data_IF_260777005756
#
_entry.id   IF_260777005756
#
_cell.length_a   1.000
_cell.length_b   1.000
_cell.length_c   1.000
_cell.angle_alpha   90.00
_cell.angle_beta   90.00
_cell.angle_gamma   90.00
#
_symmetry.space_group_name_H-M   'P 1'
#
loop_
_entity.id
_entity.type
_entity.pdbx_description
1 polymer ?
#
# COMPACT_ATOMS: atom_id res chain seq x y z
N UNK A 1 -6.15 -25.37 18.54
CA UNK A 1 -5.96 -24.56 17.04
C UNK A 1 -4.75 -24.72 16.62
N UNK A 2 -4.23 -24.80 15.19
CA UNK A 2 -2.97 -25.61 14.89
C UNK A 2 -2.07 -24.31 15.02
N UNK A 3 -0.81 -24.65 14.94
CA UNK A 3 0.35 -23.83 14.53
C UNK A 3 0.57 -22.77 13.45
N UNK A 4 -0.33 -23.79 11.96
CA UNK A 4 -0.61 -23.44 10.75
C UNK A 4 -1.37 -22.46 10.50
N UNK A 5 -2.45 -22.51 11.13
CA UNK A 5 -4.06 -21.56 11.41
C UNK A 5 -2.90 -20.02 11.53
N UNK A 6 -2.30 -20.32 12.98
CA UNK A 6 -1.71 -19.24 12.98
C UNK A 6 -0.65 -18.20 12.46
N UNK A 7 0.21 -18.85 11.44
CA UNK A 7 1.02 -18.66 10.39
C UNK A 7 -0.14 -18.18 9.14
N UNK A 8 -0.89 -18.87 8.80
CA UNK A 8 -1.75 -18.32 7.61
C UNK A 8 -2.58 -17.23 7.88
N UNK A 9 -2.77 -16.79 9.23
CA UNK A 9 -3.69 -15.56 9.69
C UNK A 9 -2.67 -14.51 9.78
N UNK A 10 -1.66 -14.82 10.62
CA UNK A 10 -0.31 -14.06 10.36
C UNK A 10 0.00 -13.21 8.65
N UNK A 11 0.42 -14.65 8.19
CA UNK A 11 0.34 -13.84 6.50
C UNK A 11 -1.06 -13.11 6.47
N UNK A 12 -2.02 -13.32 6.25
CA UNK A 12 -3.20 -12.21 5.88
C UNK A 12 -3.07 -11.30 6.13
N UNK A 13 -3.12 -11.01 7.60
CA UNK A 13 -3.57 -9.68 8.15
C UNK A 13 -1.75 -8.57 8.30
N UNK A 14 -0.69 -9.60 7.54
CA UNK A 14 0.48 -8.64 7.06
C UNK A 14 0.46 -8.31 5.33
N UNK A 15 -0.46 -8.81 4.69
CA UNK A 15 -0.72 -8.95 3.18
C UNK A 15 -2.45 -7.45 3.34
N UNK A 16 -2.94 -8.26 3.81
CA UNK A 16 -3.74 -6.99 4.04
C UNK A 16 -3.40 -5.55 4.79
N UNK A 17 -2.64 -6.02 5.92
CA UNK A 17 -2.51 -4.62 6.54
C UNK A 17 -0.58 -4.29 6.42
N UNK A 18 -0.35 -3.76 7.34
CA UNK A 18 1.30 -3.15 7.31
C UNK A 18 2.08 -3.91 8.58
N UNK A 19 1.89 -4.92 9.49
CA UNK A 19 1.60 -5.85 10.41
C UNK A 19 0.70 -6.41 11.48
N UNK A 20 1.03 -7.44 11.85
CA UNK A 20 0.17 -7.88 12.88
C UNK A 20 1.10 -8.31 14.48
N UNK A 21 0.54 -7.58 15.51
CA UNK A 21 1.06 -7.83 16.75
C UNK A 21 0.66 -9.53 17.44
N UNK A 22 0.73 -9.79 18.63
CA UNK A 22 0.99 -11.54 18.67
C UNK A 22 -0.77 -11.43 19.12
N UNK A 23 -1.61 -9.87 19.51
CA UNK A 23 -2.90 -9.51 20.05
C UNK A 23 -3.64 -9.72 19.40
N UNK A 24 -3.12 -8.95 17.87
CA UNK A 24 -4.21 -9.16 16.87
C UNK A 24 -4.09 -10.28 16.00
N UNK A 25 -3.12 -11.42 16.14
CA UNK A 25 -3.24 -12.48 15.61
C UNK A 25 -4.38 -13.28 16.63
N UNK A 26 -4.01 -13.26 17.90
CA UNK A 26 -5.07 -14.19 18.39
C UNK A 26 -6.05 -13.71 18.38
N UNK A 27 -6.51 -12.45 18.58
CA UNK A 27 -8.16 -12.00 18.05
C UNK A 27 -9.00 -12.39 17.01
N UNK A 28 -7.94 -12.17 16.20
CA UNK A 28 -8.34 -12.94 14.53
C UNK A 28 -8.76 -14.43 14.48
N UNK A 29 -7.41 -15.08 15.43
CA UNK A 29 -7.38 -16.60 15.44
C UNK A 29 -8.75 -17.55 16.02
N UNK A 30 -9.13 -16.18 17.09
CA UNK A 30 -10.89 -16.46 17.77
C UNK A 30 -12.10 -16.09 17.03
N UNK A 31 -11.87 -15.18 16.25
CA UNK A 31 -13.05 -15.13 15.36
C UNK A 31 -12.80 -16.44 13.59
N UNK A 32 -11.98 -16.67 13.73
CA UNK A 32 -11.99 -17.27 12.63
C UNK A 32 -11.35 -16.75 10.82
N UNK A 33 -10.34 -17.28 10.15
CA UNK A 33 -9.62 -17.09 8.81
C UNK A 33 -11.08 -16.46 8.01
N UNK A 34 -11.88 -17.22 7.70
CA UNK A 34 -12.34 -16.24 6.47
C UNK A 34 -13.78 -15.50 7.34
N UNK A 35 -13.53 -15.02 8.50
CA UNK A 35 -14.27 -14.03 9.26
C UNK A 35 -13.75 -12.85 8.96
N UNK A 36 -12.37 -13.38 9.64
CA UNK A 36 -10.61 -12.03 9.43
C UNK A 36 -11.04 -11.75 7.83
N UNK A 37 -11.46 -12.52 6.87
CA UNK A 37 -11.07 -11.95 5.78
C UNK A 37 -12.77 -10.85 5.18
N UNK A 38 -13.46 -11.63 5.66
CA UNK A 38 -14.97 -10.91 5.59
C UNK A 38 -14.43 -9.06 6.05
N UNK A 39 -14.21 -9.22 7.57
CA UNK A 39 -14.13 -7.93 8.36
C UNK A 39 -13.14 -6.85 7.65
N UNK A 40 -11.99 -8.03 6.79
CA UNK A 40 -10.94 -6.41 6.30
C UNK A 40 -11.83 -6.30 4.96
N UNK A 41 -12.56 -6.88 4.67
CA UNK A 41 -13.25 -6.31 2.81
C UNK A 41 -14.33 -5.77 3.53
N UNK A 42 -14.91 -5.35 4.55
CA UNK A 42 -16.09 -4.69 5.35
C UNK A 42 -15.72 -3.53 5.67
N UNK A 43 -15.08 -2.82 5.84
CA UNK A 43 -14.36 -1.68 6.98
C UNK A 43 -16.01 -0.90 7.45
N UNK A 44 -16.03 -0.86 8.50
CA UNK A 44 -17.00 -0.65 9.42
C UNK A 44 -17.02 1.71 10.51
N UNK A 45 -15.65 1.42 10.32
CA UNK A 45 -15.33 2.77 11.38
C UNK A 45 -13.94 3.28 10.90
N UNK A 46 -13.71 4.74 11.05
CA UNK A 46 -12.61 5.13 11.17
C UNK A 46 -12.19 5.60 12.20
N UNK A 47 -11.88 4.33 13.19
CA UNK A 47 -11.30 4.45 14.66
C UNK A 47 -9.98 4.48 14.97
N UNK A 48 -9.40 5.03 15.51
CA UNK A 48 -8.20 5.27 15.44
C UNK A 48 -7.31 5.97 14.66
N UNK A 49 -7.60 7.13 13.83
CA UNK A 49 -6.99 7.37 13.04
C UNK A 49 -6.45 8.83 13.63
N UNK A 50 -8.09 9.43 14.64
CA UNK A 50 -7.44 10.87 15.13
C UNK A 50 -6.67 12.21 14.36
N UNK A 51 -7.58 12.01 13.64
CA UNK A 51 -6.07 12.67 12.53
C UNK A 51 -6.54 14.54 12.98
N UNK A 52 -7.96 14.90 13.67
CA UNK A 52 -7.78 15.90 13.85
C UNK A 52 -6.87 16.42 15.15
N UNK A 53 -6.53 15.46 15.40
CA UNK A 53 -5.71 15.67 17.12
C UNK A 53 -4.55 15.81 16.88
N UNK A 54 -3.97 14.87 15.66
CA UNK A 54 -2.45 15.12 15.13
C UNK A 54 -2.25 16.42 14.93
N UNK A 55 -3.49 16.52 14.43
CA UNK A 55 -3.49 18.28 13.65
C UNK A 55 -3.05 19.24 14.65
N UNK A 56 -3.95 18.95 15.52
CA UNK A 56 -4.19 20.29 16.63
C UNK A 56 -2.60 20.07 17.53
N UNK A 57 -1.67 18.96 16.89
CA UNK A 57 -0.87 18.87 18.23
C UNK A 57 0.17 19.52 17.23
N UNK A 58 0.30 19.17 16.15
CA UNK A 58 1.37 19.39 14.80
C UNK A 58 0.61 20.64 14.36
N UNK A 59 0.36 21.72 14.48
CA UNK A 59 -0.12 22.91 14.04
C UNK A 59 0.84 23.48 13.19
N UNK A 60 2.07 23.50 13.75
CA UNK A 60 3.16 24.13 13.06
C UNK A 60 3.51 23.23 11.70
N UNK A 61 3.04 22.06 11.29
CA UNK A 61 3.00 21.45 10.57
C UNK A 61 1.78 20.85 9.55
N UNK A 62 0.78 21.24 10.27
CA UNK A 62 -0.50 21.52 9.39
C UNK A 62 -0.73 23.02 7.90
N UNK A 63 0.28 22.49 7.57
CA UNK A 63 0.20 23.26 5.77
C UNK A 63 -0.01 22.35 4.99
N UNK A 64 -1.28 22.70 4.40
CA UNK A 64 -1.81 22.02 3.20
C UNK A 64 -1.50 21.93 2.00
N UNK A 65 0.01 22.88 2.64
CA UNK A 65 0.90 23.58 1.20
C UNK A 65 2.29 22.62 1.20
N UNK A 66 2.18 22.47 1.97
CA UNK A 66 3.32 20.96 2.19
C UNK A 66 2.98 19.54 1.87
N UNK A 67 3.39 18.47 0.85
CA UNK A 67 3.54 17.37 0.55
C UNK A 67 3.83 16.48 1.80
N UNK A 68 5.13 17.20 2.42
CA UNK A 68 5.69 16.17 3.40
C UNK A 68 4.44 15.92 4.74
N UNK A 69 3.50 16.82 4.82
CA UNK A 69 2.60 16.89 5.68
C UNK A 69 1.49 15.55 5.58
N UNK A 70 1.11 15.53 4.28
CA UNK A 70 -0.03 14.52 3.40
C UNK A 70 0.74 13.48 3.79
N UNK A 71 2.20 13.05 3.64
CA UNK A 71 2.45 12.02 3.78
C UNK A 71 2.69 11.40 5.17
N UNK A 72 2.78 12.13 6.26
CA UNK A 72 3.03 11.75 7.08
C UNK A 72 1.22 11.76 8.35
N UNK A 73 0.34 12.41 7.66
CA UNK A 73 -0.91 11.85 7.91
C UNK A 73 -1.33 10.58 7.54
N UNK A 74 -0.71 10.39 6.00
CA UNK A 74 -1.35 8.78 5.81
C UNK A 74 -0.17 7.67 6.31
N UNK A 75 1.41 8.05 6.16
CA UNK A 75 1.90 6.75 8.08
C UNK A 75 1.14 6.95 9.15
N UNK A 76 0.53 7.75 9.93
CA UNK A 76 0.21 8.06 10.68
C UNK A 76 -1.30 6.89 11.15
N UNK A 77 -1.84 7.41 9.71
CA UNK A 77 -3.11 6.20 9.09
C UNK A 77 -2.62 4.57 9.42
N UNK A 78 -1.82 4.70 8.40
CA UNK A 78 -1.22 2.95 8.08
C UNK A 78 -0.45 2.36 9.10
N UNK A 79 -0.51 3.53 10.27
CA UNK A 79 0.30 2.55 11.67
C UNK A 79 -1.06 2.43 12.62
N UNK A 80 -2.35 2.96 12.73
CA UNK A 80 -2.97 3.71 13.57
C UNK A 80 -4.61 2.81 13.33
N UNK A 81 -5.34 3.27 11.86
CA UNK A 81 -6.34 2.62 11.55
C UNK A 81 -6.63 1.38 12.02
N UNK A 82 -7.91 0.94 12.25
CA UNK A 82 -8.53 -0.28 12.23
C UNK A 82 -8.74 -0.82 11.12
N UNK A 83 -9.28 -0.14 9.89
CA UNK A 83 -9.11 -0.94 8.40
C UNK A 83 -8.19 -0.92 7.50
N UNK A 84 -6.77 -1.46 7.98
CA UNK A 84 -5.23 -1.31 7.49
C UNK A 84 -5.66 -1.81 5.72
N UNK A 85 -6.78 -2.50 5.56
CA UNK A 85 -6.93 -2.83 4.12
C UNK A 85 -7.49 -1.55 2.86
N UNK A 86 -8.23 -0.66 3.70
CA UNK A 86 -8.09 0.96 3.13
C UNK A 86 -6.99 1.50 2.83
N UNK A 87 -5.86 1.26 3.46
CA UNK A 87 -4.81 2.33 3.35
C UNK A 87 -3.90 1.33 2.23
N UNK A 88 -3.88 -0.10 2.18
CA UNK A 88 -3.32 -0.85 1.79
C UNK A 88 -4.13 -1.26 0.32
N UNK A 89 -5.16 -1.29 -0.32
CA UNK A 89 -5.82 -0.85 -1.19
C UNK A 89 -5.63 0.78 -2.17
N UNK A 90 -5.51 1.96 -1.12
CA UNK A 90 -4.95 2.96 -1.53
C UNK A 90 -3.40 2.92 -1.83
N UNK A 91 -2.93 2.73 -1.49
CA UNK A 91 -1.58 2.58 -1.54
C UNK A 91 -1.08 2.01 -2.98
N UNK A 92 -1.66 0.54 -3.18
CA UNK A 92 -1.87 -0.10 -4.56
C UNK A 92 -1.71 0.78 -5.68
N UNK A 93 -3.21 1.52 -5.31
CA UNK A 93 -4.17 2.45 -6.55
C UNK A 93 -3.16 3.08 -6.75
N UNK A 94 -2.77 3.85 -5.74
CA UNK A 94 -1.74 5.15 -6.12
C UNK A 94 -0.09 4.79 -6.95
N UNK A 95 -0.12 3.70 -6.69
CA UNK A 95 1.41 3.02 -7.30
C UNK A 95 0.85 2.40 -8.83
N UNK A 96 -0.35 2.39 -9.42
CA UNK A 96 -0.38 2.11 -10.35
C UNK A 96 -1.33 3.38 -11.04
N UNK A 97 -2.27 4.54 -10.43
CA UNK A 97 -2.36 5.41 -11.16
C UNK A 97 -1.68 6.69 -10.53
N UNK A 98 -0.55 6.54 -11.31
CA UNK A 98 0.60 7.46 -10.35
C UNK A 98 1.07 8.63 -10.90
N UNK A 99 0.19 9.57 -9.76
CA UNK A 99 0.48 10.76 -9.75
C UNK A 99 1.71 11.38 -8.77
N UNK A 100 2.32 12.52 -9.15
CA UNK A 100 3.39 12.83 -8.61
C UNK A 100 3.47 14.36 -8.11
N UNK A 101 3.87 15.09 -7.08
CA UNK A 101 3.87 16.13 -5.92
C UNK A 101 4.63 16.66 -7.13
N UNK A 102 6.73 16.02 -8.12
CA UNK A 102 6.82 16.90 -8.59
C UNK A 102 6.10 17.24 -9.77
N UNK A 103 5.20 17.31 -10.07
CA UNK A 103 3.88 18.00 -11.56
C UNK A 103 3.50 18.50 -10.85
N UNK A 104 2.24 18.10 -10.11
CA UNK A 104 0.96 18.35 -9.55
C UNK A 104 0.96 19.98 -8.61
N UNK A 105 2.45 19.71 -7.57
CA UNK A 105 2.80 20.94 -7.08
C UNK A 105 1.14 21.42 -6.39
N UNK A 106 0.42 20.83 -5.91
CA UNK A 106 -0.95 21.17 -5.41
C UNK A 106 -1.49 20.13 -4.02
N UNK A 107 -1.46 20.51 -3.27
CA UNK A 107 -1.36 19.52 -1.91
C UNK A 107 -2.63 19.44 -1.95
N UNK A 108 -3.95 19.94 -1.44
CA UNK A 108 -5.26 19.82 -1.72
C UNK A 108 -5.61 18.24 -2.44
N UNK A 109 -5.17 18.60 -4.44
CA UNK A 109 -5.17 17.78 -5.22
C UNK A 109 -4.85 16.47 -4.95
N UNK A 110 -3.27 16.70 -4.09
CA UNK A 110 -2.92 15.05 -4.05
C UNK A 110 -3.52 14.40 -2.92
N UNK A 111 -3.98 15.17 -2.09
CA UNK A 111 -4.76 14.59 -0.88
C UNK A 111 -6.06 13.85 -1.00
N UNK A 112 -6.54 14.80 -2.37
CA UNK A 112 -7.82 14.67 -2.87
C UNK A 112 -8.15 13.25 -3.69
N UNK A 113 -6.65 13.21 -4.43
CA UNK A 113 -6.78 12.10 -5.26
C UNK A 113 -6.20 10.64 -3.78
N UNK A 114 -5.72 11.12 -2.96
CA UNK A 114 -5.34 9.61 -2.16
C UNK A 114 -7.50 9.43 -0.96
N UNK A 115 -7.83 10.33 -0.66
CA UNK A 115 -9.08 10.08 -0.25
C UNK A 115 -9.74 9.62 -1.24
N UNK A 116 -9.95 10.05 -2.69
CA UNK A 116 -11.18 9.42 -3.74
C UNK A 116 -10.31 7.46 -3.88
N UNK A 117 -9.12 7.54 -3.91
CA UNK A 117 -8.79 6.15 -4.22
C UNK A 117 -8.90 4.97 -2.53
N UNK A 118 -8.57 5.87 -1.26
CA UNK A 118 -9.27 5.33 -0.28
C UNK A 118 -10.94 4.49 -0.46
N UNK A 119 -11.79 5.72 -0.97
CA UNK A 119 -13.17 5.68 -1.10
C UNK A 119 -13.55 4.86 -1.75
N UNK A 120 -12.87 4.29 -3.43
CA UNK A 120 -13.57 3.77 -4.15
C UNK A 120 -12.46 2.37 -4.44
N UNK A 121 -11.31 2.31 -3.54
CA UNK A 121 -10.23 1.77 -3.93
C UNK A 121 -11.00 -0.16 -3.90
N UNK A 122 -11.51 -0.49 -3.06
CA UNK A 122 -12.46 -1.71 -2.78
C UNK A 122 -13.94 -1.64 -3.59
N UNK A 123 -14.09 -0.84 -4.40
CA UNK A 123 -15.40 -0.29 -4.89
C UNK A 123 -15.41 -1.37 -6.50
N UNK A 124 -16.37 -0.68 -7.04
CA UNK A 124 -16.14 -0.70 -8.89
C UNK A 124 -15.27 -0.26 -9.19
N UNK A 125 -14.54 -0.75 -10.09
CA UNK A 125 -13.37 -0.71 -11.11
C UNK A 125 -14.02 0.07 -12.04
N UNK A 126 -15.23 0.22 -12.50
CA UNK A 126 -15.25 1.14 -13.68
C UNK A 126 -15.82 2.64 -13.07
N UNK A 127 -16.32 2.44 -11.95
CA UNK A 127 -16.54 3.88 -11.04
C UNK A 127 -15.48 4.51 -10.13
N UNK A 128 -14.29 3.34 -10.18
CA UNK A 128 -12.80 4.20 -9.33
C UNK A 128 -12.15 5.18 -10.99
N UNK A 129 -12.29 3.95 -12.32
CA UNK A 129 -11.74 4.96 -13.37
C UNK A 129 -12.28 6.14 -13.69
N UNK A 130 -13.64 6.70 -13.60
CA UNK A 130 -14.16 7.35 -13.72
C UNK A 130 -14.09 8.02 -12.51
N UNK A 131 -13.97 7.92 -11.54
CA UNK A 131 -13.33 8.84 -10.34
C UNK A 131 -12.32 9.85 -10.49
N UNK A 132 -10.95 8.74 -10.63
CA UNK A 132 -9.51 9.28 -11.55
C UNK A 132 -9.78 9.62 -12.28
N UNK A 133 -10.26 9.61 -13.74
CA UNK A 133 -10.53 10.33 -14.48
C UNK A 133 -11.21 11.86 -14.75
N UNK A 134 -11.54 12.24 -13.39
CA UNK A 134 -12.06 13.57 -13.16
C UNK A 134 -11.06 14.22 -12.19
N UNK A 135 -10.22 13.22 -11.32
CA UNK A 135 -9.13 13.93 -10.46
C UNK A 135 -8.66 14.66 -10.58
N UNK A 136 -8.75 15.90 -10.13
CA UNK A 136 -8.25 17.14 -11.08
C UNK A 136 -6.13 16.87 -10.57
N UNK A 137 -5.96 16.10 -9.50
CA UNK A 137 -4.28 15.87 -10.18
C UNK A 137 -3.74 15.08 -11.25
N UNK A 138 -5.12 13.96 -11.46
CA UNK A 138 -4.53 13.23 -12.51
C UNK A 138 -4.77 13.76 -14.05
N UNK A 139 -5.69 14.43 -13.84
CA UNK A 139 -5.80 15.69 -15.09
C UNK A 139 -4.86 16.40 -15.44
N UNK A 140 -4.19 17.64 -14.22
CA UNK A 140 -2.99 18.20 -14.53
C UNK A 140 -1.66 17.15 -14.76
N UNK A 141 -1.58 15.94 -13.95
CA UNK A 141 -0.95 15.21 -14.21
C UNK A 141 -0.21 14.72 -15.85
N UNK A 142 -1.48 14.88 -16.12
CA UNK A 142 -1.25 14.00 -18.13
C UNK A 142 -1.41 14.93 -18.96
N UNK A 143 -1.64 16.42 -18.10
CA UNK A 143 -2.02 17.16 -19.14
C UNK A 143 -3.66 17.69 -20.05
N UNK A 144 -4.59 16.53 -19.48
CA UNK A 144 -6.01 16.29 -19.94
C UNK A 144 -6.58 18.03 -20.05
N UNK A 145 -5.90 18.86 -19.23
CA UNK A 145 -6.56 20.02 -19.05
C UNK A 145 -6.20 20.88 -20.80
N UNK A 146 -5.23 20.06 -21.54
CA UNK A 146 -5.03 20.43 -22.91
C UNK A 146 -5.49 20.16 -24.01
N UNK A 147 -6.24 19.03 -23.52
CA UNK A 147 -6.95 18.16 -24.66
C UNK A 147 -8.03 18.53 -25.20
N UNK A 148 -8.24 19.68 -26.46
CA UNK A 148 -8.96 20.43 -27.33
C UNK A 148 -9.85 19.38 -28.09
N UNK A 149 -10.86 20.00 -28.79
CA UNK A 149 -11.90 19.05 -30.23
C UNK A 149 -10.79 19.60 -31.06
N UNK A 150 -10.54 20.60 -31.36
CA UNK A 150 -9.37 20.84 -32.35
C UNK A 150 -7.80 20.76 -32.43
N UNK A 151 -7.60 20.06 -31.00
CA UNK A 151 -6.11 20.15 -30.85
C UNK A 151 -6.10 18.94 -29.99
N UNK A 152 -6.05 17.38 -30.27
CA UNK A 152 -6.43 16.40 -29.46
C UNK A 152 -4.95 16.13 -28.80
N UNK A 153 -5.04 15.71 -27.31
CA UNK A 153 -4.07 15.48 -26.88
C UNK A 153 -4.26 13.96 -26.38
N UNK A 154 -3.23 13.39 -26.86
CA UNK A 154 -3.57 11.64 -26.65
C UNK A 154 -2.52 11.11 -25.76
N UNK A 155 -2.08 12.21 -24.52
CA UNK A 155 -1.42 11.40 -23.16
C UNK A 155 -2.33 10.65 -22.48
N UNK A 156 -3.35 11.89 -21.80
CA UNK A 156 -4.32 10.78 -20.95
C UNK A 156 -4.65 9.64 -21.89
N UNK A 157 -5.16 9.66 -22.77
CA UNK A 157 -5.84 8.21 -23.65
C UNK A 157 -5.30 7.27 -23.72
N UNK A 158 -3.72 7.53 -23.82
CA UNK A 158 -2.70 6.46 -24.44
C UNK A 158 -2.65 5.50 -22.52
N UNK A 159 -2.11 6.96 -21.33
CA UNK A 159 -2.26 6.25 -20.23
C UNK A 159 -3.02 5.08 -19.39
N UNK A 160 -3.98 5.82 -19.73
CA UNK A 160 -5.61 5.25 -19.75
C UNK A 160 -5.49 3.88 -20.09
N UNK A 161 -5.04 3.44 -21.71
CA UNK A 161 -5.04 1.99 -21.81
C UNK A 161 -4.06 1.50 -21.75
N UNK A 162 -2.82 1.59 -21.85
CA UNK A 162 -1.45 1.51 -21.54
C UNK A 162 -1.27 0.94 -20.07
N UNK A 163 -1.18 1.87 -19.33
CA UNK A 163 -0.13 1.78 -17.32
C UNK A 163 -1.56 1.48 -16.83
N UNK A 164 -2.82 1.87 -16.70
CA UNK A 164 -3.98 2.35 -15.94
C UNK A 164 -4.87 0.92 -16.29
N UNK A 165 -5.27 0.34 -17.60
CA UNK A 165 -6.19 -0.26 -17.72
C UNK A 165 -5.73 -2.08 -18.87
N UNK A 166 -5.35 -1.67 -19.48
CA UNK A 166 -5.15 -2.82 -20.46
C UNK A 166 -4.00 -3.55 -20.78
N UNK A 167 -2.59 -2.62 -20.60
CA UNK A 167 -1.46 -2.98 -21.06
C UNK A 167 -0.99 -2.72 -22.05
N UNK A 168 -0.19 -2.67 -22.60
CA UNK A 168 0.94 -2.34 -24.09
C UNK A 168 0.33 -3.66 -24.99
N UNK A 169 -0.11 -3.44 -25.88
CA UNK A 169 -0.19 -4.48 -27.17
C UNK A 169 -1.98 -5.02 -27.30
N UNK A 170 -2.80 -4.52 -26.58
CA UNK A 170 -3.71 -4.52 -26.20
C UNK A 170 -4.87 -3.79 -27.42
N UNK A 171 -4.74 -2.79 -27.70
CA UNK A 171 -5.06 -1.57 -28.62
C UNK A 171 -4.44 -1.11 -29.61
N UNK A 172 -5.31 -0.41 -30.35
CA UNK A 172 -4.54 0.05 -31.75
C UNK A 172 -3.77 1.65 -31.88
N UNK A 173 -3.08 2.25 -32.33
CA UNK A 173 -3.21 3.67 -32.27
C UNK A 173 -4.24 4.69 -32.25
N UNK A 174 -5.47 3.78 -33.99
CA UNK A 174 -6.96 4.45 -33.56
C UNK A 174 -7.12 4.58 -32.00
N UNK A 175 -7.14 3.52 -31.48
CA UNK A 175 -7.84 3.10 -30.27
C UNK A 175 -7.47 4.51 -29.07
N UNK A 176 -6.02 4.82 -29.44
CA UNK A 176 -5.67 5.84 -28.32
C UNK A 176 -6.37 6.82 -28.38
N UNK A 177 -6.18 7.55 -30.09
CA UNK A 177 -6.36 8.47 -30.77
C UNK A 177 -8.28 8.61 -30.19
N UNK A 178 -8.87 8.03 -30.70
CA UNK A 178 -10.43 7.34 -30.34
C UNK A 178 -10.84 7.77 -28.90
N UNK A 179 -10.05 7.26 -27.56
CA UNK A 179 -9.97 8.03 -26.42
C UNK A 179 -9.18 9.38 -25.89
N UNK A 180 -8.67 9.63 -26.73
CA UNK A 180 -8.37 11.07 -26.50
C UNK A 180 -9.00 11.64 -26.91
N UNK A 181 -10.18 12.18 -27.71
CA UNK A 181 -10.97 12.35 -28.49
C UNK A 181 -12.23 12.52 -27.56
N UNK A 182 -12.20 10.83 -26.99
CA UNK A 182 -13.79 10.62 -26.46
C UNK A 182 -13.47 11.80 -25.26
N UNK A 183 -12.17 12.05 -24.24
CA UNK A 183 -12.29 12.83 -23.41
C UNK A 183 -11.67 14.31 -23.76
N UNK A 184 -12.07 14.76 -24.93
CA UNK A 184 -11.80 16.36 -25.26
C UNK A 184 -13.35 17.10 -24.57
N UNK A 185 -12.96 18.39 -24.16
CA UNK A 185 -13.55 19.42 -23.38
C UNK A 185 -13.27 18.90 -21.86
N UNK A 186 -13.02 17.52 -21.35
CA UNK A 186 -12.94 17.78 -19.67
C UNK A 186 -11.71 18.03 -19.35
N UNK A 187 -11.83 18.99 -18.65
CA UNK A 187 -10.79 19.71 -18.08
C UNK A 187 -11.07 20.47 -16.47
N UNK A 188 -10.38 21.39 -15.69
CA UNK A 188 -10.20 21.74 -13.78
C UNK A 188 -10.27 22.95 -14.38
N UNK A 189 -11.02 23.33 -13.26
CA UNK A 189 -11.41 24.84 -13.04
C UNK A 189 -10.04 25.70 -12.79
N UNK A 190 -10.24 26.82 -13.05
CA UNK A 190 -8.83 28.00 -12.38
C UNK A 190 -8.66 27.73 -11.20
N UNK A 191 -7.54 28.08 -10.54
CA UNK A 191 -7.74 27.78 -8.99
C UNK A 191 -6.62 29.67 -8.99
N UNK A 192 -7.83 30.00 -7.54
CA UNK A 192 -6.91 31.07 -7.24
C UNK A 192 -5.33 31.21 -7.23
N UNK A 193 -4.91 32.90 -7.60
CA UNK A 193 -3.36 32.82 -7.52
C UNK A 193 -3.10 32.75 -5.69
N UNK A 194 -1.97 31.94 -5.59
CA UNK A 194 -1.32 31.10 -4.25
C UNK A 194 -0.92 32.43 -3.13
N UNK A 195 -0.78 33.22 -4.05
CA UNK A 195 -0.78 34.88 -2.73
C UNK A 195 -1.25 35.41 -3.24
N UNK A 196 -2.36 36.04 -2.25
CA UNK A 196 -2.86 35.94 -1.18
C UNK A 196 -3.16 34.86 -0.15
N UNK A 197 -3.79 34.32 -1.33
CA UNK A 197 -5.03 33.49 -1.03
C UNK A 197 -4.85 31.53 -0.70
N UNK A 198 -3.27 31.43 -0.37
CA UNK A 198 -3.32 29.92 -0.32
C UNK A 198 -3.32 28.72 -1.36
N UNK A 199 -3.17 27.37 -1.80
CA UNK A 199 -3.65 26.73 -2.12
C UNK A 199 -4.83 26.74 -1.78
N UNK A 200 -5.91 26.62 -3.33
CA UNK A 200 -7.06 26.67 -3.56
C UNK A 200 -7.16 25.48 -4.53
N UNK A 201 -8.36 24.03 -4.05
CA UNK A 201 -8.65 23.13 -5.16
C UNK A 201 -8.77 23.25 -5.99
N UNK A 202 -8.08 22.93 -7.54
CA UNK A 202 -9.13 22.98 -8.20
C UNK A 202 -10.79 21.75 -8.68
N UNK A 203 -10.97 21.64 -9.60
CA UNK A 203 -12.03 20.64 -9.85
C UNK A 203 -12.26 20.67 -11.05
N UNK A 204 -12.86 19.47 -11.16
CA UNK A 204 -13.12 19.12 -12.39
C UNK A 204 -14.14 20.43 -13.00
N UNK A 205 -13.81 19.73 -14.26
CA UNK A 205 -15.52 20.56 -14.93
C UNK A 205 -14.91 19.91 -16.54
N UNK A 206 -16.45 20.61 -16.75
CA UNK A 206 -16.89 19.97 -18.60
C UNK A 206 -17.11 20.89 -19.27
N UNK A 207 -16.43 21.09 -20.56
CA UNK A 207 -16.63 21.74 -21.66
C UNK A 207 -17.51 21.34 -22.49
N UNK A 208 -18.43 21.43 -22.95
CA UNK A 208 -19.38 21.09 -24.12
C UNK A 208 -18.91 21.46 -25.53
N UNK A 209 -18.47 22.71 -25.18
CA UNK A 209 -18.44 23.46 -26.38
C UNK A 209 -17.01 23.18 -27.03
N UNK A 210 -15.41 22.37 -26.54
CA UNK A 210 -14.59 21.94 -26.39
C UNK A 210 -14.85 20.57 -26.27
N UNK A 211 -15.63 19.92 -26.45
CA UNK A 211 -15.83 18.30 -26.87
C UNK A 211 -15.89 17.98 -28.44
N UNK A 212 -15.67 17.27 -29.16
CA UNK A 212 -15.30 16.49 -30.08
C UNK A 212 -16.76 15.53 -30.21
N UNK A 213 -17.88 16.27 -30.39
CA UNK A 213 -19.13 15.28 -30.71
C UNK A 213 -19.15 14.30 -31.91
N UNK A 214 -18.09 14.41 -32.93
CA UNK A 214 -18.23 13.52 -33.89
C UNK A 214 -17.90 11.73 -33.95
N UNK A 215 -18.93 11.02 -34.80
CA UNK A 215 -18.72 9.93 -34.31
C UNK A 215 -17.40 9.42 -34.46
N UNK A 216 -16.69 7.84 -33.13
CA UNK A 216 -15.62 7.40 -32.95
C UNK A 216 -15.73 6.15 -33.09
N UNK A 217 -14.95 5.10 -33.75
CA UNK A 217 -15.10 3.74 -33.33
C UNK A 217 -13.59 3.44 -32.53
N UNK A 218 -13.89 3.06 -31.50
CA UNK A 218 -13.04 2.42 -30.14
C UNK A 218 -13.20 1.12 -29.58
N UNK A 219 -12.32 0.33 -29.74
CA UNK A 219 -12.14 -0.92 -29.61
C UNK A 219 -13.28 -2.44 -29.89
N UNK A 220 -13.75 -1.87 -30.80
CA UNK A 220 -14.53 -2.23 -32.15
C UNK A 220 -16.05 -2.22 -31.98
N UNK A 221 -16.13 -0.67 -31.28
CA UNK A 221 -17.52 -0.31 -30.94
C UNK A 221 -17.41 1.09 -31.56
N UNK A 222 -18.56 1.59 -32.46
CA UNK A 222 -19.01 2.75 -33.10
C UNK A 222 -19.92 3.77 -32.09
N UNK A 223 -19.66 5.06 -31.77
CA UNK A 223 -21.10 5.72 -31.38
C UNK A 223 -20.35 7.06 -31.16
N UNK A 224 -20.74 8.27 -30.78
CA UNK A 224 -20.80 9.36 -30.40
C UNK A 224 -20.25 9.05 -28.86
N UNK A 225 -18.98 8.76 -28.64
CA UNK A 225 -18.79 8.65 -27.51
C UNK A 225 -17.92 9.92 -26.41
N UNK A 226 -18.28 9.66 -25.29
CA UNK A 226 -17.30 10.57 -24.26
C UNK A 226 -16.63 9.77 -23.46
N UNK A 227 -16.05 10.24 -22.43
CA UNK A 227 -15.37 9.91 -21.41
C UNK A 227 -15.55 8.61 -20.71
N UNK A 228 -16.90 8.70 -20.21
CA UNK A 228 -17.25 7.73 -19.22
C UNK A 228 -17.77 6.46 -20.20
N UNK A 229 -18.15 6.62 -21.57
CA UNK A 229 -18.50 5.76 -22.32
C UNK A 229 -17.10 4.97 -22.66
N UNK A 230 -16.15 5.98 -23.35
CA UNK A 230 -14.90 5.07 -23.06
C UNK A 230 -14.79 4.05 -22.02
N UNK A 231 -14.53 4.42 -21.21
CA UNK A 231 -13.99 4.02 -19.86
C UNK A 231 -15.51 2.42 -19.90
N UNK A 232 -16.70 2.68 -19.93
CA UNK A 232 -17.48 1.46 -19.91
C UNK A 232 -17.31 0.17 -20.70
N UNK A 233 -16.77 0.91 -22.18
CA UNK A 233 -16.14 -0.46 -22.76
C UNK A 233 -15.01 -0.58 -22.55
N UNK A 234 -13.79 -0.31 -21.59
CA UNK A 234 -12.10 -0.15 -21.46
C UNK A 234 -12.35 -1.54 -20.11
N UNK A 235 -13.63 -1.72 -18.89
CA UNK A 235 -13.91 -2.46 -18.37
C UNK A 235 -14.31 -3.28 -18.69
N UNK A 236 -14.53 -4.10 -19.45
CA UNK A 236 -15.20 -5.00 -20.05
C UNK A 236 -14.25 -6.09 -20.98
N UNK A 237 -13.25 -5.18 -21.38
CA UNK A 237 -12.23 -6.11 -22.10
C UNK A 237 -11.09 -7.04 -21.14
N UNK A 238 -11.42 -8.16 -21.69
CA UNK A 238 -10.42 -9.21 -21.10
C UNK A 238 -9.07 -8.95 -20.58
N UNK A 239 -8.15 -7.95 -21.88
CA UNK A 239 -6.97 -7.33 -21.50
C UNK A 239 -7.29 -6.14 -20.02
N UNK A 240 -8.33 -5.46 -19.57
CA UNK A 240 -8.60 -5.19 -18.67
C UNK A 240 -8.13 -5.83 -17.22
N UNK A 241 -9.59 -7.13 -17.02
CA UNK A 241 -9.51 -8.25 -16.40
C UNK A 241 -8.04 -8.56 -15.97
N UNK A 242 -7.52 -9.20 -16.69
CA UNK A 242 -6.46 -9.76 -16.76
C UNK A 242 -5.12 -8.76 -16.34
N UNK A 243 -4.90 -7.50 -16.75
CA UNK A 243 -4.18 -6.04 -16.17
C UNK A 243 -4.60 -5.81 -14.41
N UNK A 244 -5.95 -5.95 -14.19
CA UNK A 244 -6.25 -5.93 -13.05
C UNK A 244 -6.03 -6.97 -11.89
N UNK A 245 -6.23 -8.04 -12.14
CA UNK A 245 -6.03 -9.31 -12.00
C UNK A 245 -4.07 -9.29 -11.49
N UNK A 246 -3.11 -9.02 -12.31
CA UNK A 246 -1.54 -8.92 -12.64
C UNK A 246 -1.31 -8.10 -11.46
N UNK A 247 -1.94 -6.83 -11.44
CA UNK A 247 -1.40 -6.00 -10.13
C UNK A 247 -2.12 -6.03 -8.66
N UNK A 248 -3.33 -6.51 -8.50
CA UNK A 248 -3.80 -7.22 -7.38
C UNK A 248 -2.77 -8.62 -6.92
N UNK A 249 -2.66 -9.48 -8.10
CA UNK A 249 -1.42 -10.69 -7.76
C UNK A 249 0.38 -9.97 -7.36
N UNK A 250 0.60 -8.66 -8.02
CA UNK A 250 2.17 -8.83 -7.60
C UNK A 250 1.88 -8.05 -6.26
N UNK A 251 0.86 -7.30 -5.94
CA UNK A 251 0.77 -6.31 -4.52
C UNK A 251 0.12 -7.48 -3.53
N UNK A 252 -0.29 -8.32 -3.71
CA UNK A 252 -0.80 -9.51 -2.70
C UNK A 252 -0.11 -10.21 -2.29
N UNK A 253 0.12 -10.45 -3.55
CA UNK A 253 0.35 -12.20 -3.67
C UNK A 253 1.84 -12.67 -3.41
N UNK A 254 2.72 -12.83 -4.91
CA UNK A 254 3.78 -12.97 -4.80
C UNK A 254 4.79 -11.78 -5.96
N UNK A 255 6.14 -11.69 -5.72
CA UNK A 255 7.10 -10.58 -7.13
C UNK A 255 6.95 -11.57 -8.22
N UNK A 256 6.93 -12.81 -8.18
CA UNK A 256 7.28 -13.46 -9.35
C UNK A 256 5.35 -13.95 -10.21
N UNK A 257 5.01 -13.44 -11.02
CA UNK A 257 3.65 -13.56 -11.87
C UNK A 257 3.32 -15.86 -11.87
N UNK A 258 2.21 -16.05 -11.57
CA UNK A 258 1.75 -17.30 -11.57
C UNK A 258 0.63 -17.07 -12.80
N UNK A 259 1.20 -16.95 -14.11
CA UNK A 259 -0.49 -16.61 -15.15
C UNK A 259 -1.61 -17.71 -14.54
N UNK A 260 -1.98 -19.08 -13.94
CA UNK A 260 -2.79 -19.47 -13.93
C UNK A 260 -3.61 -18.97 -12.96
N UNK A 261 -2.88 -18.48 -11.88
CA UNK A 261 -3.83 -17.46 -10.43
C UNK A 261 -4.04 -16.27 -11.26
N UNK A 262 -3.42 -15.60 -11.86
CA UNK A 262 -3.85 -14.52 -12.80
C UNK A 262 -5.21 -14.94 -13.50
N UNK A 263 -5.14 -15.95 -14.16
CA UNK A 263 -6.24 -15.85 -15.22
C UNK A 263 -7.47 -16.20 -14.04
N UNK A 264 -7.55 -17.18 -13.53
CA UNK A 264 -8.66 -17.24 -12.02
C UNK A 264 -9.16 -15.74 -11.53
N UNK A 265 -8.17 -14.88 -11.14
CA UNK A 265 -8.73 -13.71 -10.54
C UNK A 265 -8.99 -12.90 -11.81
N UNK A 266 -8.56 -12.55 -12.97
CA UNK A 266 -9.40 -12.12 -14.37
C UNK A 266 -10.83 -12.99 -14.36
N UNK A 267 -11.12 -13.95 -14.27
CA UNK A 267 -12.48 -14.51 -14.35
C UNK A 267 -13.78 -14.24 -12.67
N UNK A 268 -13.29 -13.83 -12.31
CA UNK A 268 -13.87 -13.66 -10.55
C UNK A 268 -13.93 -11.99 -11.19
N UNK A 269 -12.92 -11.54 -11.41
CA UNK A 269 -13.79 -9.77 -12.06
C UNK A 269 -14.40 -9.73 -12.83
N UNK A 270 -14.42 -10.13 -14.36
CA UNK A 270 -15.31 -10.27 -14.95
C UNK A 270 -16.60 -10.79 -14.39
N UNK A 271 -16.56 -12.04 -13.85
CA UNK A 271 -17.87 -12.35 -12.81
C UNK A 271 -18.64 -11.43 -11.95
N UNK A 272 -18.11 -10.99 -11.30
CA UNK A 272 -18.47 -10.14 -10.36
C UNK A 272 -18.72 -8.73 -11.14
N UNK A 273 -18.77 -8.50 -12.56
CA UNK A 273 -18.83 -7.01 -12.74
C UNK A 273 -17.88 -5.89 -12.11
N UNK A 274 -16.57 -6.40 -12.01
CA UNK A 274 -15.58 -6.09 -11.44
C UNK A 274 -15.46 -4.93 -10.93
N UNK A 275 -16.20 -5.71 -9.18
CA UNK A 275 -16.00 -5.70 -8.23
C UNK A 275 -14.74 -5.83 -7.32
N UNK A 276 -14.19 -4.84 -7.12
CA UNK A 276 -12.39 -5.15 -6.39
C UNK A 276 -12.63 -5.61 -5.19
N UNK A 277 -13.63 -5.55 -3.90
CA UNK A 277 -14.44 -6.10 -2.96
C UNK A 277 -14.07 -8.25 -3.12
N UNK A 278 -15.34 -8.11 -4.32
CA UNK A 278 -15.00 -9.78 -4.62
C UNK A 278 -13.67 -10.76 -4.97
N UNK A 279 -13.25 -9.98 -6.19
CA UNK A 279 -11.79 -10.44 -6.35
C UNK A 279 -10.71 -10.31 -5.23
N UNK A 280 -10.71 -9.51 -3.79
CA UNK A 280 -9.83 -9.84 -2.89
C UNK A 280 -10.52 -10.30 -2.20
N UNK A 281 -11.85 -11.21 -2.03
CA UNK A 281 -12.30 -12.45 -1.33
C UNK A 281 -11.97 -13.15 -1.85
N UNK A 282 -11.70 -13.74 -3.22
CA UNK A 282 -11.31 -14.87 -3.91
C UNK A 282 -9.86 -14.92 -3.40
N UNK A 283 -9.18 -13.82 -3.77
CA UNK A 283 -7.30 -13.77 -3.39
C UNK A 283 -7.25 -14.61 -2.60
N UNK A 284 -7.68 -13.23 -0.93
CA UNK A 284 -7.75 -13.95 -0.03
C UNK A 284 -8.29 -15.65 0.33
N UNK A 285 -8.92 -16.45 0.11
CA UNK A 285 -9.41 -17.46 0.52
C UNK A 285 -8.55 -18.46 -0.62
N UNK A 286 -8.19 -18.22 -1.64
CA UNK A 286 -7.08 -18.99 -2.73
C UNK A 286 -6.03 -19.79 -2.51
N UNK A 287 -6.05 -21.30 -2.72
CA UNK A 287 -4.74 -21.56 -2.52
C UNK A 287 -3.34 -21.17 -3.15
N UNK A 288 -3.45 -20.94 -3.93
CA UNK A 288 -2.14 -20.04 -4.19
C UNK A 288 -1.86 -19.04 -3.34
N UNK A 289 -2.79 -18.02 -2.85
CA UNK A 289 -2.50 -16.77 -1.63
C UNK A 289 -2.22 -17.44 -0.03
N UNK A 290 -2.63 -18.49 0.28
CA UNK A 290 -2.25 -19.50 1.63
C UNK A 290 -0.91 -19.66 1.35
N UNK A 291 -0.44 -20.53 0.18
CA UNK A 291 0.93 -20.64 -0.08
C UNK A 291 1.81 -19.74 -0.19
N UNK A 292 1.68 -18.31 -0.63
CA UNK A 292 2.56 -17.11 -0.75
C UNK A 292 3.42 -16.54 -0.07
N UNK A 293 3.43 -17.49 1.35
CA UNK A 293 4.59 -16.41 2.10
C UNK A 293 5.85 -16.56 1.71
N UNK A 294 6.42 -15.46 2.35
CA UNK A 294 7.37 -15.24 1.41
C UNK A 294 8.11 -15.24 0.20
N UNK A 295 7.03 -14.82 -0.66
CA UNK A 295 7.19 -14.54 -2.04
C UNK A 295 7.21 -13.30 -2.71
N UNK A 296 7.09 -12.43 -1.77
CA UNK A 296 6.94 -10.62 -2.06
C UNK A 296 7.89 -10.33 -1.22
N UNK A 297 8.45 -9.05 -1.57
CA UNK A 297 9.51 -8.28 -0.71
C UNK A 297 8.33 -7.56 -0.05
N UNK A 298 8.59 -6.54 1.11
CA UNK A 298 7.97 -5.73 1.33
C UNK A 298 8.60 -4.23 0.91
N UNK A 299 7.36 -3.22 0.48
CA UNK A 299 7.97 -2.29 -0.16
C UNK A 299 8.58 -1.18 1.34
N UNK A 300 9.51 -0.43 0.78
CA UNK A 300 9.71 0.48 2.18
C UNK A 300 9.00 0.88 3.06
N UNK A 301 6.99 1.66 3.00
CA UNK A 301 6.71 1.66 3.82
C UNK A 301 5.97 0.54 4.69
N UNK A 302 6.12 -0.18 3.81
CA UNK A 302 5.33 -2.16 4.89
C UNK A 302 6.42 -2.36 5.85
N UNK A 303 7.91 -2.12 5.47
CA UNK A 303 8.75 -2.31 6.15
C UNK A 303 8.69 -1.54 7.82
N UNK A 304 8.58 -0.47 7.31
CA UNK A 304 8.54 1.01 8.16
C UNK A 304 7.73 1.04 9.40
N UNK A 305 6.27 1.31 8.71
CA UNK A 305 5.12 0.93 9.09
C UNK A 305 4.97 -0.39 10.07
N UNK A 306 5.67 -1.61 9.87
CA UNK A 306 5.53 -2.65 9.92
C UNK A 306 6.35 -2.60 11.69
N UNK A 307 7.04 -2.33 11.46
CA UNK A 307 8.55 -2.26 12.40
C UNK A 307 7.96 -1.12 13.57
N UNK A 308 7.15 -0.44 13.07
CA UNK A 308 6.72 0.61 14.31
C UNK A 308 5.93 0.23 14.89
N UNK A 309 4.97 -0.79 14.07
CA UNK A 309 3.73 -1.26 14.64
C UNK A 309 4.07 -2.28 15.75
N UNK A 310 5.20 -3.19 15.42
CA UNK A 310 5.83 -4.16 16.90
C UNK A 310 6.54 -3.85 17.60
N UNK A 311 7.38 -2.42 17.49
CA UNK A 311 8.06 -1.85 18.77
C UNK A 311 6.74 -0.97 19.70
N UNK A 312 5.54 -0.87 19.09
CA UNK A 312 4.61 0.06 19.70
C UNK A 312 4.54 0.98 20.27
N UNK A 313 5.44 1.84 18.95
CA UNK A 313 5.42 3.31 18.90
C UNK A 313 4.74 3.97 17.55
N UNK A 314 4.53 5.11 17.95
CA UNK A 314 3.46 6.07 17.11
C UNK A 314 1.99 5.92 17.12
N UNK A 315 1.65 5.59 18.28
CA UNK A 315 0.43 4.70 18.88
C UNK A 315 -0.45 6.53 19.11
N UNK A 316 0.05 7.57 19.22
CA UNK A 316 -0.73 8.43 19.95
C UNK A 316 -0.26 9.60 19.28
N UNK A 317 -0.95 10.37 19.02
CA UNK A 317 -0.62 11.68 18.12
C UNK A 317 0.47 12.62 18.70
N UNK A 318 0.82 12.90 19.94
CA UNK A 318 1.25 13.33 20.66
C UNK A 318 2.90 12.90 20.27
N UNK A 319 3.14 11.50 19.39
CA UNK A 319 4.66 11.16 19.94
C UNK A 319 5.50 11.83 18.64
N UNK A 320 6.28 12.10 18.68
CA UNK A 320 6.89 13.30 17.49
C UNK A 320 8.11 11.86 16.78
N UNK A 321 8.20 12.38 15.39
CA UNK A 321 9.21 11.44 14.66
C UNK A 321 8.39 11.07 13.46
N UNK A 322 7.02 11.39 13.37
CA UNK A 322 6.45 10.44 12.35
C UNK A 322 6.72 11.37 10.85
N UNK A 323 7.54 12.56 10.62
CA UNK A 323 7.65 13.35 9.47
C UNK A 323 8.85 12.64 9.39
N UNK A 324 10.22 11.87 10.23
CA UNK A 324 11.22 11.42 9.87
C UNK A 324 10.82 10.09 9.51
N UNK A 325 9.46 8.68 9.51
CA UNK A 325 9.12 7.99 9.15
C UNK A 325 9.22 7.95 7.59
N UNK A 326 7.81 9.29 7.70
CA UNK A 326 7.80 9.51 6.18
C UNK A 326 8.91 9.84 4.84
N UNK A 327 10.04 10.31 5.84
CA UNK A 327 11.24 10.37 4.85
C UNK A 327 12.27 9.29 4.80
N UNK A 328 12.00 8.56 5.51
CA UNK A 328 12.61 7.49 5.05
C UNK A 328 12.21 6.28 4.11
N UNK A 329 11.16 6.24 3.82
CA UNK A 329 10.44 5.62 3.23
C UNK A 329 10.71 6.06 1.95
N UNK A 330 10.95 7.62 1.42
CA UNK A 330 12.15 8.46 0.19
C UNK A 330 13.37 7.68 -0.02
N UNK A 331 13.58 7.89 1.45
CA UNK A 331 15.46 7.03 1.17
C UNK A 331 15.72 5.98 0.83
N UNK A 332 14.54 5.35 0.73
CA UNK A 332 14.56 3.67 0.99
C UNK A 332 13.32 3.70 -1.00
N UNK A 333 13.53 4.48 -1.37
CA UNK A 333 12.88 4.19 -2.93
C UNK A 333 11.78 4.13 -3.25
N UNK A 334 10.67 4.97 -1.95
CA UNK A 334 9.09 4.74 -1.88
C UNK A 334 8.59 5.67 -1.44
N UNK A 335 9.03 7.20 -1.92
CA UNK A 335 8.59 8.28 -1.72
C UNK A 335 6.74 9.03 -1.51
N UNK A 336 6.01 8.67 -0.76
CA UNK A 336 4.62 9.13 -1.19
C UNK A 336 4.23 10.08 -1.40
N UNK A 337 2.99 10.01 -2.05
CA UNK A 337 3.23 11.08 -2.78
C UNK A 337 3.59 11.37 -4.44
N UNK A 338 4.71 10.76 -4.49
CA UNK A 338 5.74 11.32 -5.53
C UNK A 338 6.30 10.04 -5.90
N UNK A 339 5.48 9.15 -6.90
CA UNK A 339 6.09 8.14 -7.89
C UNK A 339 6.98 8.50 -8.86
N UNK A 340 8.10 7.80 -8.57
CA UNK A 340 9.36 8.53 -10.26
C UNK A 340 8.93 8.75 -11.24
N UNK A 341 7.61 7.89 -11.66
CA UNK A 341 7.42 7.97 -13.42
C UNK A 341 5.85 7.66 -13.50
N UNK A 342 5.46 8.13 -14.32
CA UNK A 342 3.96 7.12 -14.73
C UNK A 342 3.50 6.24 -14.94
N UNK A 343 4.95 5.10 -14.38
CA UNK A 343 4.93 3.52 -14.34
C UNK A 343 4.63 3.27 -13.05
N UNK A 344 4.67 4.39 -11.97
CA UNK A 344 4.70 4.26 -10.49
C UNK A 344 6.06 3.52 -9.89
N UNK A 345 5.45 3.35 -8.67
CA UNK A 345 7.25 2.80 -7.60
C UNK A 345 7.68 1.25 -8.39
N UNK A 346 8.72 1.30 -8.43
CA UNK A 346 9.11 -0.45 -8.54
C UNK A 346 8.95 -0.96 -7.93
N UNK A 347 9.25 -2.72 -8.13
CA UNK A 347 8.64 -3.66 -7.37
C UNK A 347 9.65 -4.74 -6.79
N UNK A 348 8.98 -5.58 -5.54
CA UNK A 348 10.34 -6.96 -5.62
C UNK A 348 11.41 -6.81 -5.46
N UNK A 349 12.73 -7.21 -5.71
CA UNK A 349 13.67 -7.14 -5.08
C UNK A 349 14.73 -5.91 -5.38
N UNK A 350 13.96 -4.69 -6.44
CA UNK A 350 14.39 -3.60 -6.48
C UNK A 350 14.49 -2.88 -5.04
N UNK A 351 13.92 -3.30 -4.14
CA UNK A 351 13.90 -2.51 -2.52
C UNK A 351 14.55 -3.13 -1.60
N UNK A 352 15.76 -3.85 -2.49
CA UNK A 352 16.68 -4.46 -1.70
C UNK A 352 18.39 -4.25 -2.41
N UNK A 353 18.54 -2.83 -2.50
CA UNK A 353 20.18 -2.71 -3.07
C UNK A 353 21.04 -2.46 -1.67
N UNK A 354 21.81 -2.32 -1.67
CA UNK A 354 22.95 -2.19 -0.93
C UNK A 354 22.75 -1.02 -0.34
N UNK A 355 22.15 0.21 -0.54
CA UNK A 355 21.68 1.58 0.07
C UNK A 355 20.64 1.48 0.39
N UNK A 356 19.54 0.71 0.27
CA UNK A 356 18.36 0.86 0.46
C UNK A 356 18.48 -0.27 1.78
N UNK A 357 19.01 -0.94 1.93
CA UNK A 357 19.48 -2.47 2.78
C UNK A 357 20.33 -1.85 4.28
N UNK A 358 21.11 -0.87 3.85
CA UNK A 358 21.60 -0.25 4.72
C UNK A 358 21.29 0.62 5.77
N UNK A 359 19.79 1.23 5.01
CA UNK A 359 19.18 2.57 5.74
C UNK A 359 17.75 1.60 6.07
N UNK A 360 17.22 0.74 5.25
CA UNK A 360 16.74 -1.04 6.50
C UNK A 360 16.99 -1.27 7.75
N UNK A 361 18.03 -1.87 7.64
CA UNK A 361 18.91 -2.25 9.01
C UNK A 361 18.96 -0.97 10.28
N UNK A 362 19.66 0.04 9.75
CA UNK A 362 19.97 0.91 10.60
C UNK A 362 18.45 1.52 11.33
N UNK A 363 17.26 1.53 10.76
CA UNK A 363 15.77 1.91 10.95
C UNK A 363 15.68 0.85 11.94
N UNK A 364 15.55 -0.50 11.43
CA UNK A 364 14.84 -1.42 12.22
C UNK A 364 15.61 -1.80 13.80
N UNK A 365 17.21 -1.61 13.52
CA UNK A 365 18.20 -1.37 14.47
C UNK A 365 17.36 -0.61 15.54
N UNK A 366 17.32 0.89 15.17
CA UNK A 366 17.14 1.64 16.04
C UNK A 366 15.78 1.74 16.89
N UNK A 367 14.38 0.98 16.16
CA UNK A 367 12.96 0.59 16.74
C UNK A 367 13.00 -0.29 17.51
N UNK A 368 14.00 -1.55 17.32
CA UNK A 368 13.50 -2.68 18.07
C UNK A 368 14.88 -2.98 18.71
N UNK A 369 15.58 -2.17 18.98
CA UNK A 369 16.84 -2.26 20.03
C UNK A 369 16.47 -1.21 21.30
N UNK A 370 15.53 -0.35 21.53
CA UNK A 370 14.81 0.33 22.68
C UNK A 370 13.93 -0.68 23.57
N UNK A 371 14.79 -0.86 24.32
CA UNK A 371 14.09 -1.71 25.61
C UNK A 371 12.99 -0.95 26.74
N UNK A 372 12.51 0.37 25.79
CA UNK A 372 11.59 0.70 26.94
C UNK A 372 10.33 1.38 25.98
N UNK A 373 10.70 0.18 24.65
CA UNK A 373 9.29 0.68 23.68
C UNK A 373 8.52 -0.72 24.12
N UNK A 374 6.94 0.00 24.09
CA UNK A 374 5.89 -0.86 24.60
C UNK A 374 5.98 -2.77 23.97
N UNK A 375 6.17 -2.62 22.82
CA UNK A 375 5.84 -3.83 22.18
C UNK A 375 7.46 -4.88 22.53
N UNK A 376 8.51 -4.31 22.52
CA UNK A 376 9.58 -5.10 22.96
C UNK A 376 9.23 -6.06 24.65
N UNK A 377 8.83 -4.59 25.71
CA UNK A 377 8.21 -4.70 26.79
C UNK A 377 7.10 -6.03 26.90
N UNK A 378 6.35 -5.54 26.29
CA UNK A 378 4.84 -6.81 25.53
C UNK A 378 5.79 -8.38 25.10
N UNK A 379 6.78 -8.22 24.43
CA UNK A 379 6.97 -9.80 23.97
C UNK A 379 7.73 -9.93 25.37
N UNK A 380 8.83 -9.51 25.79
CA UNK A 380 9.86 -10.08 26.78
C UNK A 380 8.80 -10.40 28.12
N UNK A 381 8.15 -9.63 28.58
CA UNK A 381 6.72 -10.14 29.35
C UNK A 381 6.22 -11.46 29.42
N UNK A 382 5.59 -11.62 27.95
CA UNK A 382 4.77 -12.89 27.69
C UNK A 382 5.96 -14.24 27.65
N UNK A 383 7.83 -13.69 26.95
CA UNK A 383 8.57 -14.48 26.99
C UNK A 383 8.81 -14.99 28.71
N UNK A 384 8.91 -13.91 29.38
CA UNK A 384 9.21 -14.47 30.95
C UNK A 384 8.00 -15.35 31.55
N UNK A 385 6.99 -14.81 31.14
CA UNK A 385 5.86 -15.42 31.97
C UNK A 385 6.01 -17.37 31.56
N UNK A 386 6.66 -18.04 30.91
CA UNK A 386 6.56 -18.72 30.81
C UNK A 386 7.87 -19.57 31.55
N UNK A 387 9.32 -18.88 31.36
CA UNK A 387 10.30 -19.90 31.40
C UNK A 387 10.67 -18.76 32.77
N UNK A 388 12.27 -19.55 33.77
CA UNK A 388 12.40 -19.04 34.51
C UNK A 388 13.97 -18.55 33.97
N UNK A 389 14.59 -19.19 32.98
CA UNK A 389 15.74 -19.03 32.01
C UNK A 389 15.74 -19.87 30.40
N UNK A 390 16.43 -19.67 29.85
CA UNK A 390 16.24 -19.38 28.32
C UNK A 390 17.69 -19.95 27.83
N UNK A 391 17.35 -20.54 27.20
CA UNK A 391 18.80 -20.78 26.28
C UNK A 391 19.12 -19.63 24.91
N UNK A 392 19.96 -19.47 24.60
CA UNK A 392 20.11 -18.51 23.13
C UNK A 392 19.18 -19.21 21.88
N UNK A 393 19.21 -20.49 21.77
CA UNK A 393 18.11 -21.20 20.68
C UNK A 393 16.88 -20.96 20.86
N UNK A 394 16.28 -21.43 22.59
CA UNK A 394 14.96 -21.57 22.38
C UNK A 394 14.66 -19.60 22.34
N UNK A 395 15.43 -19.05 23.21
CA UNK A 395 14.73 -17.64 22.96
C UNK A 395 15.06 -17.09 21.28
N UNK A 396 15.79 -17.41 20.41
CA UNK A 396 15.71 -17.25 19.45
C UNK A 396 14.31 -17.43 18.82
N UNK A 397 13.63 -18.65 18.59
CA UNK A 397 12.71 -19.13 18.07
C UNK A 397 11.53 -18.69 19.11
N UNK A 398 11.87 -18.55 20.30
CA UNK A 398 10.71 -17.36 20.80
C UNK A 398 10.30 -16.58 20.46
N UNK A 399 11.52 -15.46 20.24
CA UNK A 399 11.09 -13.88 19.74
C UNK A 399 10.75 -14.01 18.09
N UNK A 400 11.00 -15.04 17.09
CA UNK A 400 10.97 -15.31 16.00
C UNK A 400 9.26 -15.56 15.78
N UNK A 401 8.87 -16.47 16.86
CA UNK A 401 7.66 -16.46 17.06
C UNK A 401 6.92 -15.44 17.43
N UNK A 402 7.07 -14.71 18.19
CA UNK A 402 6.27 -13.34 18.87
C UNK A 402 6.42 -12.29 17.33
N UNK A 403 7.36 -12.26 17.03
CA UNK A 403 8.24 -11.50 16.20
C UNK A 403 7.32 -11.73 14.86
N UNK A 404 6.25 -11.86 15.10
CA UNK A 404 5.03 -12.02 13.35
C UNK A 404 5.23 -13.13 13.28
N UNK A 405 5.83 -14.41 13.78
CA UNK A 405 5.34 -15.98 13.58
C UNK A 405 6.47 -16.00 11.72
N UNK A 406 8.13 -15.41 12.57
CA UNK A 406 8.83 -15.50 11.28
C UNK A 406 9.16 -16.86 11.48
N UNK A 407 9.25 -18.19 9.92
CA UNK A 407 10.07 -19.16 9.81
C UNK A 407 11.00 -19.47 9.71
N UNK A 408 12.06 -19.01 10.53
CA UNK A 408 13.46 -18.45 9.96
C UNK A 408 13.77 -19.97 9.47
N UNK A 409 14.70 -20.31 8.13
CA UNK A 409 15.57 -20.69 7.55
C UNK A 409 16.52 -21.27 8.21
N UNK A 410 16.96 -22.61 8.52
CA UNK A 410 18.26 -23.15 9.17
C UNK A 410 19.41 -22.97 9.34
N UNK A 411 19.82 -22.35 7.92
CA UNK A 411 20.68 -21.65 6.99
C UNK A 411 20.91 -19.70 7.78
N UNK A 412 19.92 -18.79 7.72
CA UNK A 412 19.53 -17.95 9.18
C UNK A 412 19.58 -18.35 10.16
N UNK A 413 18.68 -18.96 10.43
CA UNK A 413 19.16 -19.54 12.13
C UNK A 413 20.24 -19.72 12.73
N UNK A 414 21.34 -21.08 12.07
CA UNK A 414 22.72 -20.56 12.06
C UNK A 414 23.36 -19.67 12.15
N UNK A 415 23.38 -18.60 11.07
CA UNK A 415 24.17 -17.45 11.31
C UNK A 415 23.56 -16.03 12.21
N UNK A 416 21.98 -16.52 12.46
CA UNK A 416 21.77 -16.01 13.48
C UNK A 416 22.14 -16.08 15.09
N UNK A 417 22.43 -17.14 14.91
CA UNK A 417 22.80 -17.59 16.32
C UNK A 417 24.75 -17.87 16.58
N UNK A 418 25.52 -17.60 15.56
CA UNK A 418 26.98 -17.01 15.30
C UNK A 418 26.82 -15.83 15.84
N UNK A 419 26.10 -14.82 15.25
CA UNK A 419 26.28 -13.88 15.68
C UNK A 419 25.50 -12.88 16.84
N UNK A 420 24.22 -13.85 17.80
CA UNK A 420 24.31 -13.26 18.76
C UNK A 420 25.55 -13.23 20.05
N UNK A 421 25.31 -12.15 20.96
CA UNK A 421 26.44 -12.29 22.04
C UNK A 421 26.17 -12.49 23.07
N UNK A 422 24.97 -13.31 22.74
CA UNK A 422 24.44 -13.99 24.19
C UNK A 422 25.31 -15.47 24.15
N UNK A 423 25.94 -15.50 24.86
CA UNK A 423 26.76 -17.12 25.31
C UNK A 423 26.29 -17.85 26.49
N UNK A 424 25.83 -17.54 27.26
CA UNK A 424 24.98 -17.90 28.74
C UNK A 424 23.28 -17.94 28.70
N UNK A 425 22.75 -19.02 29.20
CA UNK A 425 21.73 -18.62 29.40
C UNK A 425 21.16 -17.50 29.97
N UNK A 426 20.15 -17.18 29.40
CA UNK A 426 19.70 -15.77 29.86
C UNK A 426 18.18 -16.10 31.01
N UNK A 427 18.69 -15.08 32.23
CA UNK A 427 17.57 -14.99 33.25
C UNK A 427 16.01 -14.19 32.59
N UNK A 428 15.20 -15.25 32.55
CA UNK A 428 13.40 -13.98 32.62
C UNK A 428 13.15 -13.51 33.40
N UNK A 429 14.10 -12.33 33.92
CA UNK A 429 14.20 -11.08 34.82
C UNK A 429 14.13 -10.42 34.58
N UNK A 430 13.32 -8.86 34.52
CA UNK A 430 13.47 -7.91 34.28
C UNK A 430 14.25 -7.18 33.19
N UNK A 431 15.21 -6.67 33.19
CA UNK A 431 15.89 -6.06 32.62
C UNK A 431 16.60 -6.63 31.42
N UNK A 432 17.16 -7.70 32.21
CA UNK A 432 17.99 -8.78 31.07
C UNK A 432 17.11 -9.25 29.76
N UNK A 433 16.20 -9.59 30.28
CA UNK A 433 15.42 -10.42 29.28
C UNK A 433 15.21 -9.77 28.23
N UNK A 434 14.83 -8.08 28.61
CA UNK A 434 14.04 -7.08 27.84
C UNK A 434 15.54 -6.93 26.65
N UNK A 435 16.63 -6.74 27.40
CA UNK A 435 17.89 -6.20 26.49
C UNK A 435 18.10 -7.40 25.72
N UNK A 436 18.11 -9.01 26.02
CA UNK A 436 18.40 -10.07 24.94
C UNK A 436 17.23 -10.27 24.63
N UNK A 437 16.08 -10.26 24.07
CA UNK A 437 14.95 -9.56 24.09
C UNK A 437 15.27 -8.35 22.21
N UNK A 438 15.68 -7.55 22.90
CA UNK A 438 15.50 -6.32 21.86
C UNK A 438 17.06 -6.66 21.00
N UNK A 439 17.90 -7.31 21.20
CA UNK A 439 18.93 -7.64 20.46
C UNK A 439 18.74 -9.03 19.40
N UNK A 440 18.30 -10.23 19.84
CA UNK A 440 17.46 -11.19 19.43
C UNK A 440 16.43 -10.81 17.86
N UNK A 441 15.31 -9.64 18.78
CA UNK A 441 14.08 -8.76 17.89
C UNK A 441 15.18 -8.01 16.40
N UNK A 442 16.20 -7.25 17.06
CA UNK A 442 17.33 -6.45 15.90
C UNK A 442 17.31 -7.71 14.59
N UNK A 443 18.15 -8.39 15.11
CA UNK A 443 18.97 -9.69 14.48
C UNK A 443 18.20 -10.43 13.42
N UNK A 444 16.90 -10.47 14.12
CA UNK A 444 15.90 -11.00 13.15
C UNK A 444 15.53 -10.21 11.94
N UNK A 445 15.40 -8.91 12.35
CA UNK A 445 15.06 -7.65 11.29
C UNK A 445 15.80 -7.84 10.27
N UNK A 446 17.19 -8.13 10.19
CA UNK A 446 17.89 -8.18 9.86
C UNK A 446 17.81 -9.78 8.31
N UNK A 447 16.93 -10.43 8.95
CA UNK A 447 16.77 -11.78 8.17
C UNK A 447 16.18 -11.90 6.57
N UNK A 448 16.79 -12.74 5.51
CA UNK A 448 15.77 -12.26 4.34
C UNK A 448 14.34 -12.73 4.56
N UNK A 449 13.63 -13.63 5.35
CA UNK A 449 12.04 -13.75 5.87
C UNK A 449 11.95 -12.48 6.32
N UNK A 450 12.18 -11.96 7.54
CA UNK A 450 11.81 -10.16 7.19
C UNK A 450 11.89 -9.42 6.62
N UNK A 451 12.22 -9.57 5.98
CA UNK A 451 12.37 -8.38 4.30
C UNK A 451 11.08 -9.15 3.69
N UNK A 452 10.83 -10.42 3.38
CA UNK A 452 9.77 -10.73 2.66
C UNK A 452 9.06 -11.37 2.88
N UNK A 453 8.31 -10.89 4.77
CA UNK A 453 7.39 -11.31 5.01
C UNK A 453 5.67 -10.67 4.74
#
# INVERSE_FOLDING_TARGET
>A
MSNEDRKLIAHLLRRSGFSANHSDIDSALKVGYEKTVESLLNPTTNEGTYEDLLDRFHSEHCDEESPRWSAVKWVFRMINTKNPLEEKITLMWHGVFATGWAKVTNGPMMTGQCEMLREHGLGNFQTLLQKLSRDPAMLYWLDQQTNHANAVNENYGRELLELFSMGRGNYTEEDVRSCARAFSGWTITHVLPRYPTGYWPSEFAYNSADHDDSEKTFLGETGNFNGDDVIEIIVKQPATSRFVAQEIYKFFVADEIDDDAVDQIADVYLANKYEIRDVLRFVFNSDFFKSARFKRVKSPIEFIVGTVKLAGQHRSPHQFGLAKLAELSSMMGQELLNPPTVEGWHTGREWIDSAFLVERLNFATEKLSDTKSPGIIEISNRIGTEHSTITRENLLDLCAREFVCVDLDDSTRTVLLQELSLHDDVKCEGSELTSAVAEVLTMISTSKEYQML
#
